data_IF_495798077188
#
_entry.id   IF_495798077188
#
_cell.length_a   1.000
_cell.length_b   1.000
_cell.length_c   1.000
_cell.angle_alpha   90.00
_cell.angle_beta   90.00
_cell.angle_gamma   90.00
#
_symmetry.space_group_name_H-M   'P 1'
#
loop_
_entity.id
_entity.type
_entity.pdbx_description
1 polymer ?
#
# COMPACT_ATOMS: atom_id res chain seq x y z
N UNK A 1 -2.09 -12.95 -8.35
CA UNK A 1 -3.02 -11.86 -8.49
C UNK A 1 -3.07 -11.90 -10.59
N UNK A 2 -3.95 -11.82 -10.45
CA UNK A 2 -4.63 -11.16 -12.14
C UNK A 2 -3.84 -9.94 -12.71
N UNK A 3 -3.03 -9.90 -13.55
CA UNK A 3 -2.22 -8.79 -13.74
C UNK A 3 -3.17 -7.46 -14.40
N UNK A 4 -4.13 -8.04 -15.22
CA UNK A 4 -5.53 -7.18 -15.59
C UNK A 4 -6.05 -6.34 -13.91
N UNK A 5 -6.06 -6.86 -12.94
CA UNK A 5 -6.31 -6.78 -11.50
C UNK A 5 -5.20 -5.11 -10.92
N UNK A 6 -3.99 -5.55 -10.74
CA UNK A 6 -3.09 -5.36 -10.87
C UNK A 6 -3.16 -3.74 -11.41
N UNK A 7 -3.08 -4.17 -12.47
CA UNK A 7 -3.26 -2.74 -13.37
C UNK A 7 -3.80 -1.38 -13.17
N UNK A 8 -5.47 -1.98 -12.22
CA UNK A 8 -6.11 -0.73 -12.44
C UNK A 8 -5.77 -0.10 -10.98
N UNK A 9 -4.34 -0.90 -9.77
CA UNK A 9 -3.86 0.10 -9.14
C UNK A 9 -3.52 1.26 -9.73
N UNK A 10 -3.67 1.94 -9.02
CA UNK A 10 -3.38 3.38 -9.76
C UNK A 10 -1.52 3.80 -9.62
N UNK A 11 -0.81 3.16 -8.86
CA UNK A 11 0.72 2.84 -8.63
C UNK A 11 1.04 1.94 -9.71
N UNK A 12 0.65 1.00 -10.39
CA UNK A 12 1.21 0.44 -11.70
C UNK A 12 -0.05 0.71 -12.79
N UNK A 13 -0.58 1.84 -13.24
CA UNK A 13 -1.52 2.09 -14.25
C UNK A 13 -0.33 2.20 -15.53
N UNK A 14 0.72 2.99 -15.54
CA UNK A 14 2.01 3.10 -16.54
C UNK A 14 2.66 1.74 -16.73
N UNK A 15 2.72 0.78 -15.73
CA UNK A 15 3.31 -0.21 -15.81
C UNK A 15 3.30 -1.48 -16.95
N UNK A 16 4.17 -1.98 -17.49
CA UNK A 16 3.65 -3.02 -19.02
C UNK A 16 3.20 -4.39 -18.16
N UNK A 17 2.34 -4.78 -18.97
CA UNK A 17 1.91 -6.31 -18.89
C UNK A 17 3.35 -7.05 -18.18
N UNK A 18 3.78 -7.19 -19.16
CA UNK A 18 5.46 -7.77 -19.19
C UNK A 18 6.02 -7.83 -17.54
N UNK A 19 6.15 -6.42 -16.99
CA UNK A 19 6.61 -5.89 -15.70
C UNK A 19 6.14 -6.10 -14.62
N UNK A 20 4.65 -6.34 -14.82
CA UNK A 20 3.24 -6.93 -13.56
C UNK A 20 3.81 -8.09 -13.30
N UNK A 21 3.55 -9.16 -15.29
CA UNK A 21 4.05 -10.43 -15.09
C UNK A 21 5.18 -11.09 -13.58
N UNK A 22 5.97 -10.11 -13.16
CA UNK A 22 7.32 -10.12 -12.62
C UNK A 22 6.78 -10.51 -11.09
N UNK A 23 5.70 -9.37 -10.58
CA UNK A 23 5.50 -9.47 -9.71
C UNK A 23 3.82 -9.69 -9.01
N UNK A 24 3.14 -10.49 -10.22
CA UNK A 24 1.44 -11.17 -9.83
C UNK A 24 1.38 -11.76 -9.13
N UNK A 25 2.21 -13.05 -9.14
CA UNK A 25 2.67 -14.05 -8.97
C UNK A 25 2.73 -14.23 -7.21
N UNK A 26 3.05 -13.21 -6.68
CA UNK A 26 3.94 -12.34 -5.39
C UNK A 26 2.29 -11.52 -4.65
N UNK A 27 1.91 -10.83 -5.25
CA UNK A 27 0.87 -9.91 -4.85
C UNK A 27 -0.50 -10.91 -4.57
N UNK A 28 -0.91 -10.67 -3.15
CA UNK A 28 -2.19 -11.29 -2.70
C UNK A 28 -3.44 -10.20 -2.03
N UNK A 29 -4.49 -10.97 -2.86
CA UNK A 29 -5.41 -10.52 -2.35
C UNK A 29 -6.14 -10.55 -0.98
N UNK A 30 -6.42 -9.52 -0.43
CA UNK A 30 -7.22 -9.78 0.87
C UNK A 30 -8.87 -8.85 0.91
N UNK A 31 -9.58 -9.75 1.51
CA UNK A 31 -10.83 -9.04 2.08
C UNK A 31 -10.90 -8.21 3.53
N UNK A 32 -11.19 -7.87 3.87
CA UNK A 32 -11.05 -7.25 5.81
C UNK A 32 -12.42 -6.70 5.68
N UNK A 33 -12.75 -6.63 7.46
CA UNK A 33 -14.18 -6.17 7.67
C UNK A 33 -14.41 -4.88 8.16
N UNK A 34 -15.49 -4.04 7.92
CA UNK A 34 -15.33 -2.93 8.90
C UNK A 34 -14.68 -2.42 10.08
N UNK A 35 -13.93 -1.74 10.85
CA UNK A 35 -13.56 -1.95 12.05
C UNK A 35 -11.87 -2.47 12.27
N UNK A 36 -11.64 -3.17 11.07
CA UNK A 36 -10.34 -3.76 11.05
C UNK A 36 -9.08 -2.83 11.09
N UNK A 37 -8.15 -3.01 12.14
CA UNK A 37 -7.09 -2.20 12.23
C UNK A 37 -5.85 -3.14 11.26
N UNK A 38 -5.48 -2.21 10.41
CA UNK A 38 -4.89 -2.68 9.06
C UNK A 38 -3.33 -2.56 9.68
N UNK A 39 -3.23 -0.69 10.18
CA UNK A 39 -1.29 -0.77 10.72
C UNK A 39 -1.91 -0.15 11.81
N UNK A 40 -0.87 -0.19 12.88
CA UNK A 40 -0.68 0.58 14.18
C UNK A 40 0.42 1.64 13.91
N UNK A 41 -0.17 2.75 14.35
CA UNK A 41 1.21 3.28 15.10
C UNK A 41 2.53 2.72 15.74
N UNK A 42 3.81 3.27 15.56
CA UNK A 42 4.39 2.53 16.64
C UNK A 42 4.64 1.26 16.39
N UNK A 43 4.12 0.03 15.34
CA UNK A 43 4.78 -0.81 15.05
C UNK A 43 5.72 -0.98 13.72
N UNK A 44 6.21 -1.59 13.45
CA UNK A 44 7.21 -1.86 12.54
C UNK A 44 6.45 -2.32 11.37
N UNK A 45 6.45 -2.08 10.12
CA UNK A 45 5.68 -2.43 8.78
C UNK A 45 6.45 -3.27 8.07
N UNK A 46 5.75 -4.40 7.88
CA UNK A 46 5.67 -5.50 7.43
C UNK A 46 5.03 -5.75 5.48
N UNK A 47 4.28 -5.15 5.37
CA UNK A 47 3.64 -5.60 4.53
C UNK A 47 2.73 -4.04 3.72
N UNK A 48 2.75 -3.95 2.71
CA UNK A 48 2.93 -2.65 1.59
C UNK A 48 1.29 -3.17 0.91
N UNK A 49 0.51 -1.82 1.67
CA UNK A 49 -1.38 -2.22 0.88
C UNK A 49 -1.81 -1.34 0.14
N UNK A 50 -2.21 -1.25 -1.20
CA UNK A 50 -2.64 -0.87 -1.95
C UNK A 50 -4.69 -1.07 -2.25
N UNK A 51 -5.29 0.03 -2.06
CA UNK A 51 -6.56 0.12 -1.88
C UNK A 51 -7.36 -0.14 -3.22
N UNK A 52 -8.30 -1.85 -3.29
CA UNK A 52 -9.09 -1.84 -4.67
C UNK A 52 -10.65 -1.44 -4.50
N UNK A 53 -10.84 -1.76 -3.44
CA UNK A 53 -12.49 -1.02 -2.78
C UNK A 53 -12.53 -0.82 -1.67
N UNK A 54 -13.18 0.09 -0.86
CA UNK A 54 -13.62 0.43 0.01
C UNK A 54 -12.90 1.36 0.80
N UNK A 55 -12.81 2.22 2.09
CA UNK A 55 -12.43 3.28 2.55
C UNK A 55 -11.82 2.96 3.90
N UNK A 56 -10.70 3.86 4.02
CA UNK A 56 -9.67 3.84 5.34
C UNK A 56 -9.79 5.06 6.09
N UNK A 57 -9.52 4.97 7.18
CA UNK A 57 -9.50 6.40 8.48
C UNK A 57 -7.80 6.22 8.83
N UNK A 58 -6.93 7.11 8.30
CA UNK A 58 -6.20 7.16 8.98
C UNK A 58 -6.15 7.90 10.75
N UNK A 59 -5.80 7.78 11.56
CA UNK A 59 -5.57 8.39 12.76
C UNK A 59 -4.21 8.12 13.72
N UNK A 60 -3.97 9.11 14.51
CA UNK A 60 -2.80 9.79 14.82
C UNK A 60 -3.20 10.19 16.51
N UNK A 61 -3.19 9.38 17.74
CA UNK A 61 -3.02 9.37 19.25
C UNK A 61 -4.88 9.81 18.99
N UNK A 62 -5.61 8.85 17.98
CA UNK A 62 -6.76 8.60 18.12
C UNK A 62 -7.66 9.72 17.33
N UNK A 63 -6.88 10.78 16.58
CA UNK A 63 -7.24 12.02 16.08
C UNK A 63 -7.10 11.63 14.65
N UNK A 64 -8.09 12.05 13.94
CA UNK A 64 -8.55 11.82 12.39
C UNK A 64 -7.45 13.10 11.81
N UNK A 65 -6.66 12.29 10.97
CA UNK A 65 -5.49 12.49 9.76
C UNK A 65 -6.15 13.15 8.88
N UNK A 66 -6.79 11.77 7.72
CA UNK A 66 -7.23 11.58 6.28
C UNK A 66 -7.92 10.37 6.21
N UNK A 67 -8.47 10.19 5.36
CA UNK A 67 -9.51 9.37 4.85
C UNK A 67 -8.72 8.64 3.18
N UNK A 68 -8.55 7.59 3.19
CA UNK A 68 -8.55 6.67 2.12
C UNK A 68 -9.38 5.97 1.55
N UNK A 69 -8.92 6.13 -0.10
CA UNK A 69 -9.76 5.20 -0.35
C UNK A 69 -9.24 4.29 -1.78
N UNK A 70 -10.14 4.26 -2.46
CA UNK A 70 -9.55 3.06 -3.98
C UNK A 70 -8.82 4.15 -4.80
N UNK A 71 -7.22 3.48 -5.52
CA UNK A 71 -5.93 3.91 -5.49
C UNK A 71 -5.09 4.06 -4.96
N UNK A 72 -5.48 4.55 -3.35
CA UNK A 72 -4.59 5.05 -2.23
C UNK A 72 -3.81 3.88 -1.92
N UNK A 73 -2.44 3.86 -1.25
CA UNK A 73 -1.34 3.00 -0.34
C UNK A 73 -1.46 3.39 0.65
N UNK A 74 -0.79 2.29 1.41
CA UNK A 74 -0.15 2.99 2.64
C UNK A 74 1.18 1.28 3.46
N UNK A 75 1.53 1.63 4.18
CA UNK A 75 2.46 0.95 4.48
C UNK A 75 3.80 0.82 4.20
N UNK A 76 3.95 1.44 2.76
CA UNK A 76 5.36 1.92 1.95
C UNK A 76 6.46 2.79 3.17
N UNK A 77 6.31 3.61 3.86
CA UNK A 77 7.34 3.90 4.87
C UNK A 77 8.24 3.44 5.36
N UNK A 78 7.60 2.20 6.46
CA UNK A 78 8.33 1.14 7.39
C UNK A 78 8.77 0.04 6.04
N UNK A 79 8.55 -0.43 4.66
CA UNK A 79 9.41 -1.33 3.64
C UNK A 79 9.96 -0.28 2.88
N UNK A 80 10.25 0.71 3.11
CA UNK A 80 11.34 1.33 2.57
C UNK A 80 12.36 1.81 2.79
N UNK A 81 11.72 2.21 4.47
CA UNK A 81 13.22 2.23 5.58
C UNK A 81 12.51 1.42 6.54
N UNK A 82 13.71 1.78 7.72
CA UNK A 82 13.34 1.64 9.23
C UNK A 82 12.79 2.11 10.27
N UNK A 83 12.02 2.57 9.90
CA UNK A 83 11.13 3.52 10.54
C UNK A 83 10.06 2.89 11.15
N UNK A 84 9.57 2.90 12.02
CA UNK A 84 7.66 2.88 12.31
C UNK A 84 7.16 3.44 12.10
N UNK A 85 5.54 3.00 11.92
CA UNK A 85 4.28 3.36 11.62
C UNK A 85 3.99 4.82 12.29
N UNK A 86 4.26 5.42 11.61
CA UNK A 86 3.68 7.03 12.35
C UNK A 86 2.17 7.41 12.29
N UNK A 87 0.93 6.40 12.19
CA UNK A 87 -0.16 6.28 11.98
C UNK A 87 -0.73 5.22 12.55
N UNK A 88 -2.13 4.80 12.86
CA UNK A 88 -3.02 3.72 12.84
C UNK A 88 -3.66 3.88 11.32
N UNK A 89 -4.21 2.77 10.55
CA UNK A 89 -4.81 2.57 9.37
C UNK A 89 -5.84 1.90 9.54
N UNK A 90 -7.24 2.04 9.98
CA UNK A 90 -8.12 1.68 10.16
C UNK A 90 -9.16 0.97 8.52
N UNK A 91 -9.69 0.42 8.62
CA UNK A 91 -11.33 0.10 7.67
C UNK A 91 -12.35 0.70 8.08
N UNK A 92 -12.78 1.68 7.35
CA UNK A 92 -14.07 2.17 7.41
C UNK A 92 -15.17 1.12 7.21
N UNK A 93 -14.85 0.82 6.35
CA UNK A 93 -15.90 0.34 5.16
C UNK A 93 -15.00 -1.76 4.99
N UNK A 94 -16.46 -2.58 4.74
CA UNK A 94 -15.47 -4.29 4.18
C UNK A 94 -14.07 -3.17 3.01
N UNK A 95 -13.05 -3.57 2.74
CA UNK A 95 -12.26 -3.32 1.92
C UNK A 95 -11.43 -4.50 0.86
N UNK A 96 -11.17 -4.05 0.03
CA UNK A 96 -10.75 -5.15 -1.00
C UNK A 96 -8.95 -4.68 -1.20
N UNK A 97 -7.92 -5.11 -0.57
CA UNK A 97 -6.87 -4.74 -0.78
C UNK A 97 -6.24 -5.64 -0.96
N UNK A 98 -4.53 -4.97 -2.05
CA UNK A 98 -3.70 -6.11 -2.84
C UNK A 98 -2.22 -5.45 -1.32
N UNK A 99 -1.92 -6.87 -1.33
CA UNK A 99 -0.63 -6.85 -0.37
C UNK A 99 0.92 -7.38 -0.61
N UNK A 100 1.65 -6.72 -0.66
CA UNK A 100 3.20 -6.99 -1.05
C UNK A 100 3.88 -6.96 0.56
N UNK A 101 4.73 -8.02 0.66
CA UNK A 101 5.75 -8.12 1.53
C UNK A 101 7.08 -7.48 1.66
N UNK A 102 7.67 -7.06 2.41
CA UNK A 102 9.22 -6.50 2.32
C UNK A 102 9.90 -7.16 1.07
N UNK A 103 9.59 -8.72 0.76
CA UNK A 103 10.67 -9.53 0.02
C UNK A 103 10.27 -8.78 -1.50
N UNK A 104 8.72 -9.10 -1.04
CA UNK A 104 7.92 -8.65 -2.77
C UNK A 104 8.51 -7.17 -2.95
N UNK A 105 8.43 -6.06 -2.16
CA UNK A 105 9.00 -4.56 -2.59
C UNK A 105 10.51 -4.28 -2.62
N UNK A 106 11.30 -5.76 -2.34
CA UNK A 106 12.31 -5.55 -2.87
C UNK A 106 12.42 -5.83 -4.50
N UNK A 107 11.70 -7.04 -4.89
CA UNK A 107 11.61 -7.73 -6.09
C UNK A 107 11.11 -6.48 -6.75
N UNK A 108 10.21 -5.84 -6.80
CA UNK A 108 9.37 -4.76 -7.09
C UNK A 108 10.52 -3.93 -7.50
N UNK A 109 11.20 -3.12 -6.77
CA UNK A 109 12.68 -2.77 -6.99
C UNK A 109 13.18 -2.94 -7.64
N UNK A 110 13.55 -4.25 -8.15
CA UNK A 110 15.05 -5.07 -8.88
C UNK A 110 14.16 -4.81 -10.42
N UNK A 111 12.53 -5.38 -10.61
CA UNK A 111 12.40 -5.58 -11.53
C UNK A 111 10.87 -4.61 -12.19
N UNK A 112 11.09 -3.52 -11.34
CA UNK A 112 9.97 -2.38 -11.88
C UNK A 112 10.37 -0.83 -10.96
N UNK A 113 11.52 -0.44 -10.95
CA UNK A 113 12.33 0.66 -10.53
C UNK A 113 11.42 2.10 -10.59
N UNK A 114 10.76 2.07 -11.57
CA UNK A 114 9.58 3.14 -11.81
C UNK A 114 9.04 3.11 -10.75
N UNK A 115 8.06 1.94 -10.41
CA UNK A 115 7.19 1.58 -9.41
C UNK A 115 7.92 2.28 -7.90
N UNK A 116 8.45 2.47 -7.36
CA UNK A 116 9.52 2.10 -6.49
C UNK A 116 9.77 4.00 -6.29
N UNK A 117 9.95 4.88 -7.18
CA UNK A 117 10.25 5.86 -7.68
C UNK A 117 9.08 7.11 -7.42
N UNK A 118 8.27 5.93 -7.37
CA UNK A 118 6.50 6.67 -7.23
C UNK A 118 5.96 6.22 -6.06
N UNK A 119 6.29 5.81 -4.99
CA UNK A 119 6.09 5.08 -4.05
C UNK A 119 6.98 6.59 -3.01
N UNK A 120 8.27 6.31 -3.40
CA UNK A 120 8.71 7.54 -2.33
C UNK A 120 8.60 8.62 -2.92
N UNK A 121 8.36 9.19 -4.05
CA UNK A 121 7.75 10.39 -4.12
C UNK A 121 6.56 10.51 -3.68
N UNK A 122 5.61 9.83 -3.53
CA UNK A 122 4.23 9.82 -2.54
C UNK A 122 4.50 10.15 -1.34
N UNK A 123 5.54 9.30 -0.90
CA UNK A 123 6.31 9.40 0.44
C UNK A 123 6.52 10.72 0.90
N UNK A 124 7.89 11.26 -0.15
CA UNK A 124 8.49 12.56 0.26
C UNK A 124 7.06 13.74 0.73
N UNK A 125 5.95 13.49 -0.41
CA UNK A 125 4.92 14.26 -0.41
C UNK A 125 4.03 14.48 0.80
N UNK A 126 3.93 13.59 1.49
CA UNK A 126 2.94 13.07 2.30
C UNK A 126 3.83 13.54 3.88
N UNK A 127 5.34 13.76 3.42
CA UNK A 127 5.85 14.32 4.74
C UNK A 127 5.95 15.53 4.59
N UNK A 128 6.08 16.01 3.53
CA UNK A 128 6.20 17.42 3.33
C UNK A 128 4.58 18.44 3.33
N UNK A 129 3.62 17.45 3.29
CA UNK A 129 2.55 18.47 3.26
C UNK A 129 1.28 18.13 4.96
#
# INVERSE_FOLDING_TARGET
MDVGRLKKVELFADVSEDELKTIAPFAIEIIVDAGKVLVREGEFSYEFMAIEEGKAEVTRGGEHLADLGPGDFFGEIGLLGKELRNATVSAKTEMRLVTLDKWDMKRLERNIPQAIERIRKAVDERRTG
#
